data_IF_461717879033
#
_entry.id   IF_461717879033
#
_cell.length_a   1.000
_cell.length_b   1.000
_cell.length_c   1.000
_cell.angle_alpha   90.00
_cell.angle_beta   90.00
_cell.angle_gamma   90.00
#
_symmetry.space_group_name_H-M   'P 1'
#
loop_
_entity.id
_entity.type
_entity.pdbx_description
1 polymer ?
#
# COMPACT_ATOMS: atom_id res chain seq x y z
N UNK A 1 -31.67 16.06 -3.59
CA UNK A 1 -30.98 16.30 -2.64
C UNK A 1 -30.04 14.84 -2.56
N UNK A 2 -28.59 14.80 -2.54
CA UNK A 2 -28.14 13.27 -2.48
C UNK A 2 -28.74 12.65 -1.26
N UNK A 3 -28.94 10.99 -1.84
CA UNK A 3 -29.81 10.46 -0.19
C UNK A 3 -28.35 10.37 0.95
N UNK A 4 -28.88 11.18 1.73
CA UNK A 4 -27.79 10.42 3.18
C UNK A 4 -28.08 8.78 3.92
N UNK A 5 -27.42 8.11 3.26
CA UNK A 5 -27.05 6.50 3.53
C UNK A 5 -26.25 6.85 4.89
N UNK A 6 -26.60 5.79 5.84
CA UNK A 6 -26.37 5.55 7.09
C UNK A 6 -24.38 5.20 7.17
N UNK A 7 -24.10 5.44 8.27
CA UNK A 7 -22.66 5.06 8.47
C UNK A 7 -22.85 3.69 9.01
N UNK A 8 -21.80 2.76 8.15
CA UNK A 8 -21.35 1.19 8.14
C UNK A 8 -20.18 1.29 9.37
N UNK A 9 -19.86 0.79 10.56
CA UNK A 9 -19.19 0.20 11.64
C UNK A 9 -18.45 -0.87 10.46
N UNK A 10 -16.92 -0.33 10.51
CA UNK A 10 -16.02 -1.12 9.26
C UNK A 10 -14.37 -1.05 10.21
N UNK A 11 -13.86 -2.16 10.26
CA UNK A 11 -12.31 -2.11 10.23
C UNK A 11 -11.32 -1.33 9.10
N UNK A 12 -10.60 -0.45 9.24
CA UNK A 12 -9.80 0.46 8.54
C UNK A 12 -9.11 -0.79 7.17
N UNK A 13 -8.84 -1.89 8.09
CA UNK A 13 -8.56 -3.23 6.95
C UNK A 13 -9.60 -3.34 5.93
N UNK A 14 -10.94 -3.24 6.24
CA UNK A 14 -11.75 -3.41 5.22
C UNK A 14 -12.05 -2.34 4.14
N UNK A 15 -11.45 -1.11 4.28
CA UNK A 15 -11.58 0.43 3.46
C UNK A 15 -10.28 -0.18 2.84
N UNK A 16 -9.11 -0.51 3.54
CA UNK A 16 -7.55 -0.42 2.63
C UNK A 16 -7.47 -1.91 1.66
N UNK A 17 -8.41 -3.14 1.79
CA UNK A 17 -8.21 -4.35 1.16
C UNK A 17 -9.66 -3.94 -0.08
N UNK A 18 -10.63 -2.82 0.48
CA UNK A 18 -11.93 -3.53 -0.51
C UNK A 18 -11.13 -2.72 -2.03
N UNK A 19 -12.41 -2.97 -2.49
CA UNK A 19 -12.66 -2.09 -3.94
C UNK A 19 -13.27 -0.89 -3.84
N UNK A 20 -12.99 -0.12 -4.28
CA UNK A 20 -13.48 1.75 -4.31
C UNK A 20 -14.17 1.93 -5.68
N UNK A 21 -15.43 1.80 -5.69
CA UNK A 21 -16.35 2.16 -6.40
C UNK A 21 -17.02 4.08 -6.77
N UNK A 22 -16.86 4.67 -8.10
CA UNK A 22 -17.03 5.56 -7.92
C UNK A 22 -17.93 5.86 -8.72
N UNK A 23 -19.33 6.20 -8.60
CA UNK A 23 -20.68 6.28 -9.40
C UNK A 23 -20.69 7.17 -10.30
N UNK A 24 -21.16 6.64 -11.52
CA UNK A 24 -21.16 7.82 -12.64
C UNK A 24 -22.48 8.55 -12.47
N UNK A 25 -23.07 8.87 -11.54
CA UNK A 25 -24.57 9.79 -11.68
C UNK A 25 -24.05 10.55 -10.64
N UNK A 26 -24.50 11.82 -10.62
CA UNK A 26 -23.88 12.62 -9.96
C UNK A 26 -25.04 12.79 -8.43
N UNK A 27 -25.89 12.16 -8.22
CA UNK A 27 -27.02 11.58 -7.23
C UNK A 27 -26.66 10.44 -6.31
N UNK A 28 -25.94 9.45 -7.40
CA UNK A 28 -25.31 8.50 -6.79
C UNK A 28 -24.26 8.14 -5.65
N UNK A 29 -24.03 8.38 -4.59
CA UNK A 29 -22.96 8.08 -3.55
C UNK A 29 -22.14 6.76 -4.08
N UNK A 30 -20.93 7.34 -4.34
CA UNK A 30 -19.55 6.80 -4.27
C UNK A 30 -19.75 4.96 -2.87
N UNK A 31 -18.70 4.16 -3.23
CA UNK A 31 -19.07 2.82 -1.78
C UNK A 31 -17.75 2.21 -2.11
N UNK A 32 -17.39 1.42 -1.32
CA UNK A 32 -16.65 0.47 -0.84
C UNK A 32 -17.10 -0.67 -1.47
N UNK A 33 -16.87 -1.94 -2.11
CA UNK A 33 -17.51 -3.45 -1.61
C UNK A 33 -16.25 -3.58 -1.25
N UNK A 34 -16.20 -4.44 -0.12
CA UNK A 34 -15.56 -5.33 1.16
C UNK A 34 -14.95 -6.72 0.35
N UNK A 35 -14.00 -7.35 1.00
CA UNK A 35 -13.48 -8.94 0.30
C UNK A 35 -15.10 -9.72 0.13
N UNK A 36 -15.88 -9.56 1.35
CA UNK A 36 -17.01 -10.47 1.62
C UNK A 36 -17.97 -9.41 1.09
N UNK A 37 -18.17 -9.21 -0.31
CA UNK A 37 -19.47 -8.29 -1.14
C UNK A 37 -20.39 -7.43 -0.14
N UNK A 38 -19.25 -6.94 1.20
CA UNK A 38 -20.41 -5.94 1.56
C UNK A 38 -20.44 -4.62 0.74
N UNK A 39 -21.30 -4.28 0.52
CA UNK A 39 -21.60 -2.54 0.18
C UNK A 39 -21.15 -1.44 1.38
N UNK A 40 -20.74 -0.12 1.08
CA UNK A 40 -20.37 0.39 1.96
C UNK A 40 -20.04 1.77 1.55
N UNK A 41 -21.16 2.23 1.97
CA UNK A 41 -21.47 4.07 1.73
C UNK A 41 -20.89 5.58 2.45
N UNK A 42 -20.21 4.57 3.62
CA UNK A 42 -20.38 5.82 4.52
C UNK A 42 -19.21 5.03 5.64
N UNK A 43 -18.18 5.33 6.07
CA UNK A 43 -17.16 4.88 6.90
C UNK A 43 -17.87 5.14 8.74
N UNK A 44 -18.16 4.21 9.67
CA UNK A 44 -17.55 5.21 11.51
C UNK A 44 -16.38 3.85 11.21
N UNK A 45 -15.36 4.43 12.25
CA UNK A 45 -14.45 3.88 12.54
C UNK A 45 -13.60 4.69 14.17
N UNK A 46 -13.53 4.09 14.71
CA UNK A 46 -12.59 4.62 16.12
C UNK A 46 -11.26 4.26 15.74
N UNK A 47 -10.45 5.09 15.98
CA UNK A 47 -8.92 4.68 15.52
C UNK A 47 -7.92 5.70 16.37
N UNK A 48 -6.60 5.70 16.35
CA UNK A 48 -5.95 6.32 17.45
C UNK A 48 -5.46 7.12 16.05
N UNK A 49 -5.00 8.08 16.35
CA UNK A 49 -4.29 9.33 15.43
C UNK A 49 -3.13 9.30 15.91
N UNK A 50 -2.14 8.99 14.59
CA UNK A 50 -0.58 8.33 14.80
C UNK A 50 0.32 9.46 14.51
N UNK A 51 -0.17 10.33 13.54
CA UNK A 51 0.63 11.70 13.23
C UNK A 51 0.04 12.81 13.64
N UNK A 52 1.19 13.61 13.89
CA UNK A 52 0.34 15.35 14.00
C UNK A 52 -0.47 16.07 12.67
N UNK A 53 -1.48 16.13 13.12
CA UNK A 53 -2.43 16.77 12.40
C UNK A 53 -2.03 17.88 11.14
N UNK A 54 -2.19 17.94 10.25
CA UNK A 54 -1.50 19.03 9.56
C UNK A 54 -2.68 20.13 8.97
N UNK A 55 -2.73 21.13 8.74
CA UNK A 55 -3.84 22.27 8.06
C UNK A 55 -2.84 22.98 7.33
N UNK A 56 -3.03 23.50 5.84
CA UNK A 56 -2.54 24.18 5.09
C UNK A 56 -2.85 25.57 5.53
N UNK A 57 -2.09 26.71 5.15
CA UNK A 57 -1.69 28.20 5.46
C UNK A 57 -3.32 28.80 5.13
N UNK A 58 -3.73 28.27 4.01
CA UNK A 58 -4.92 29.34 3.73
C UNK A 58 -6.34 28.17 4.08
N UNK A 59 -5.96 27.37 4.90
CA UNK A 59 -6.73 26.62 5.94
C UNK A 59 -8.03 25.81 4.50
N UNK A 60 -7.68 25.67 3.57
CA UNK A 60 -8.53 24.82 2.28
C UNK A 60 -8.69 23.02 2.41
N UNK A 61 -7.24 22.86 3.29
CA UNK A 61 -6.85 21.89 3.38
C UNK A 61 -6.40 21.20 4.69
N UNK A 62 -6.58 19.85 5.27
CA UNK A 62 -6.26 19.61 6.42
C UNK A 62 -6.39 17.99 6.42
N UNK A 63 -5.12 17.29 7.04
CA UNK A 63 -5.22 15.78 7.20
C UNK A 63 -4.56 15.72 8.10
N UNK A 64 -5.03 14.16 8.78
CA UNK A 64 -4.56 13.74 10.32
C UNK A 64 -4.49 11.99 9.50
N UNK A 65 -3.68 11.14 10.86
CA UNK A 65 -3.50 10.00 10.31
C UNK A 65 -4.03 9.10 11.06
N UNK A 66 -4.73 8.21 10.85
CA UNK A 66 -5.28 6.70 12.34
C UNK A 66 -5.35 5.12 11.92
N UNK A 67 -5.04 4.69 12.82
CA UNK A 67 -4.89 3.59 13.08
C UNK A 67 -5.88 2.80 13.88
N UNK A 68 -6.06 1.68 13.82
CA UNK A 68 -7.27 0.92 14.18
C UNK A 68 -6.55 -0.45 14.75
N UNK A 69 -5.27 -1.20 14.74
CA UNK A 69 -4.64 -1.65 14.98
C UNK A 69 -4.98 -2.95 13.53
N UNK A 70 -5.62 -2.35 12.67
CA UNK A 70 -5.69 -3.32 11.57
C UNK A 70 -5.52 -2.78 10.14
N UNK A 71 -5.07 -1.45 10.04
CA UNK A 71 -4.45 -0.75 9.15
C UNK A 71 -4.13 0.48 9.61
N UNK A 72 -3.95 1.60 8.76
CA UNK A 72 -3.33 2.43 8.89
C UNK A 72 -3.76 3.72 7.37
N UNK A 73 -4.59 4.70 7.59
CA UNK A 73 -5.16 5.34 6.63
C UNK A 73 -5.38 6.87 6.84
N UNK A 74 -5.12 7.60 6.30
CA UNK A 74 -4.93 9.54 5.84
C UNK A 74 -7.13 9.61 6.09
N UNK A 75 -7.33 10.46 6.73
CA UNK A 75 -8.51 11.82 7.00
C UNK A 75 -7.96 12.25 6.75
N UNK A 76 -8.47 12.88 5.28
CA UNK A 76 -8.62 14.15 4.50
C UNK A 76 -10.37 15.51 5.07
N UNK A 77 -9.61 16.50 5.01
CA UNK A 77 -10.91 17.73 5.28
C UNK A 77 -10.43 18.65 4.52
N UNK A 78 -11.29 19.06 3.57
CA UNK A 78 -11.51 20.19 2.72
C UNK A 78 -12.29 21.26 2.72
N UNK A 79 -11.88 22.53 3.03
CA UNK A 79 -12.70 23.70 3.22
C UNK A 79 -13.27 23.84 4.82
N UNK A 80 -14.75 23.86 4.48
CA UNK A 80 -15.26 23.72 6.18
C UNK A 80 -14.74 23.45 6.53
N UNK A 81 -14.46 21.59 6.17
CA UNK A 81 -14.11 20.05 7.31
C UNK A 81 -12.93 20.29 7.71
N UNK A 82 -11.78 21.33 7.32
CA UNK A 82 -10.80 21.26 7.70
C UNK A 82 -11.11 21.95 9.61
N UNK A 83 -11.96 22.38 9.85
CA UNK A 83 -12.50 22.60 11.42
C UNK A 83 -12.08 21.05 12.47
N UNK A 84 -12.29 20.36 11.66
CA UNK A 84 -12.38 18.48 12.26
C UNK A 84 -11.09 18.25 12.78
N UNK A 85 -9.81 18.87 11.89
CA UNK A 85 -8.27 18.64 11.94
C UNK A 85 -7.81 19.37 13.13
N UNK A 86 -8.66 20.44 13.73
CA UNK A 86 -8.31 21.45 14.25
C UNK A 86 -8.84 20.85 15.67
N UNK A 87 -9.67 19.43 16.03
CA UNK A 87 -10.35 19.10 16.62
C UNK A 87 -9.93 17.56 17.88
N UNK A 88 -8.61 17.34 17.07
CA UNK A 88 -7.86 16.29 17.46
C UNK A 88 -6.11 16.47 17.67
N UNK A 89 -5.10 15.61 18.40
CA UNK A 89 -4.00 15.55 18.72
C UNK A 89 -3.46 14.36 18.10
N UNK A 90 -2.48 14.19 17.85
CA UNK A 90 -1.21 12.91 17.87
C UNK A 90 -1.38 12.14 19.24
N UNK A 91 -2.39 10.81 19.17
CA UNK A 91 -2.19 10.15 20.14
C UNK A 91 -3.53 9.66 20.41
N UNK A 92 -4.59 10.92 20.04
CA UNK A 92 -5.92 10.38 19.92
C UNK A 92 -6.90 9.55 20.10
N UNK A 93 -7.38 8.86 20.93
CA UNK A 93 -7.97 7.85 20.27
C UNK A 93 -9.63 8.78 19.91
N UNK A 94 -10.03 8.52 18.72
CA UNK A 94 -11.33 9.26 17.77
C UNK A 94 -12.15 8.28 17.19
N UNK A 95 -13.25 9.03 17.55
CA UNK A 95 -14.70 8.01 16.50
C UNK A 95 -14.64 9.01 15.26
N UNK A 96 -14.56 8.43 13.53
CA UNK A 96 -14.60 9.42 13.14
C UNK A 96 -15.64 8.81 11.77
N UNK A 97 -16.45 9.80 11.10
CA UNK A 97 -17.58 9.65 10.36
C UNK A 97 -17.07 10.30 9.17
N UNK A 98 -17.05 9.49 7.50
CA UNK A 98 -16.40 10.22 6.79
C UNK A 98 -17.31 9.35 5.60
N UNK A 99 -16.90 9.51 4.33
CA UNK A 99 -17.05 9.20 2.86
C UNK A 99 -15.59 8.27 2.97
N UNK A 100 -15.17 7.29 1.46
CA UNK A 100 -14.24 6.85 0.94
C UNK A 100 -13.92 7.86 -0.12
N UNK A 101 -12.92 7.61 -0.58
CA UNK A 101 -12.16 8.26 -1.79
C UNK A 101 -10.91 7.46 -1.76
N UNK A 102 -10.75 7.69 -3.14
CA UNK A 102 -9.70 7.15 -3.84
C UNK A 102 -8.53 7.89 -4.45
N UNK A 103 -7.21 8.16 -4.43
CA UNK A 103 -6.79 9.07 -5.49
C UNK A 103 -4.77 8.10 -6.25
N UNK A 104 -5.03 7.57 -7.35
CA UNK A 104 -4.16 6.70 -7.54
C UNK A 104 -3.94 5.89 -6.65
N UNK A 105 -4.90 5.15 -6.37
CA UNK A 105 -5.17 3.75 -5.69
C UNK A 105 -5.01 3.86 -4.22
N UNK A 106 -4.47 5.03 -3.42
CA UNK A 106 -4.39 5.69 -2.49
C UNK A 106 -6.07 5.37 -2.02
N UNK A 107 -7.01 4.78 -1.18
CA UNK A 107 -7.58 5.06 -0.30
C UNK A 107 -8.13 6.07 0.74
N UNK A 108 -8.52 6.85 1.12
CA UNK A 108 -8.80 7.92 2.33
C UNK A 108 -10.29 8.38 2.48
N UNK A 109 -10.02 8.28 3.89
CA UNK A 109 -11.69 8.85 4.73
C UNK A 109 -11.76 10.44 4.45
N UNK A 110 -12.50 10.77 3.44
CA UNK A 110 -13.14 12.31 3.49
C UNK A 110 -13.57 12.65 4.57
N UNK A 111 -13.60 13.08 6.13
CA UNK A 111 -14.29 13.37 7.04
C UNK A 111 -15.65 14.52 7.03
N UNK A 112 -16.38 13.89 7.63
CA UNK A 112 -18.03 14.59 8.03
C UNK A 112 -18.08 14.84 9.18
N UNK A 113 -17.00 14.30 10.04
CA UNK A 113 -17.58 14.33 11.43
C UNK A 113 -16.14 13.85 12.36
N UNK A 114 -15.75 14.25 13.40
CA UNK A 114 -14.86 13.66 14.39
C UNK A 114 -14.67 13.90 15.48
N UNK A 115 -14.53 13.30 16.52
CA UNK A 115 -14.57 13.45 18.27
C UNK A 115 -13.88 12.61 18.80
N UNK A 116 -12.88 12.91 20.01
CA UNK A 116 -12.61 12.07 20.93
C UNK A 116 -13.50 11.42 21.38
N UNK A 117 -12.81 10.11 22.05
CA UNK A 117 -13.74 9.61 22.61
C UNK A 117 -12.90 8.40 23.69
N UNK A 118 -13.96 8.00 24.63
CA UNK A 118 -13.11 7.28 25.88
C UNK A 118 -12.45 5.83 25.35
N UNK A 119 -11.50 5.58 25.81
CA UNK A 119 -11.20 3.84 25.27
C UNK A 119 -11.95 2.85 25.33
N UNK A 120 -12.84 2.33 26.52
CA UNK A 120 -14.40 1.75 25.89
C UNK A 120 -14.78 1.96 24.60
N UNK A 121 -15.03 3.16 23.88
CA UNK A 121 -15.36 3.23 22.58
C UNK A 121 -14.85 2.17 21.57
N UNK A 122 -13.70 1.87 21.66
CA UNK A 122 -12.63 1.22 20.55
C UNK A 122 -13.29 0.07 21.03
N UNK A 123 -13.30 -0.66 22.32
CA UNK A 123 -14.39 -2.39 22.95
C UNK A 123 -15.18 -2.28 21.64
N UNK A 124 -16.37 -1.11 22.30
CA UNK A 124 -17.89 -1.09 21.37
C UNK A 124 -17.71 -1.55 20.19
N UNK A 125 -16.91 -0.52 19.41
CA UNK A 125 -16.61 -0.42 17.84
C UNK A 125 -16.30 -1.60 17.77
N UNK A 126 -15.20 -2.35 17.93
CA UNK A 126 -14.63 -3.66 17.65
C UNK A 126 -15.84 -4.85 17.52
N UNK A 127 -16.70 -4.92 19.19
CA UNK A 127 -17.58 -5.73 18.97
C UNK A 127 -18.92 -5.81 18.17
N UNK A 128 -19.18 -4.19 18.11
CA UNK A 128 -20.13 -4.43 16.99
C UNK A 128 -19.96 -4.16 15.72
N UNK A 129 -18.91 -3.88 15.07
CA UNK A 129 -18.25 -4.57 14.08
C UNK A 129 -18.01 -5.65 13.48
N UNK A 130 -17.91 -6.59 14.62
CA UNK A 130 -17.32 -8.35 14.79
C UNK A 130 -18.59 -8.79 14.42
N UNK A 131 -19.23 -8.87 15.04
CA UNK A 131 -21.22 -8.91 15.55
C UNK A 131 -21.68 -8.82 13.89
N UNK A 132 -21.85 -7.24 13.55
CA UNK A 132 -21.95 -7.22 11.86
C UNK A 132 -21.60 -7.88 11.19
N UNK A 133 -20.24 -8.45 10.67
CA UNK A 133 -19.17 -9.53 9.54
C UNK A 133 -19.41 -10.52 9.96
N UNK A 134 -19.84 -10.90 11.43
CA UNK A 134 -19.84 -12.29 11.78
C UNK A 134 -21.53 -12.87 11.23
N UNK A 135 -22.52 -11.97 10.82
CA UNK A 135 -23.85 -12.00 10.38
C UNK A 135 -23.64 -12.14 8.79
N UNK A 136 -22.98 -11.05 8.52
CA UNK A 136 -22.82 -10.63 7.14
C UNK A 136 -22.19 -11.98 6.38
N UNK A 137 -20.94 -12.62 7.36
CA UNK A 137 -20.33 -13.46 6.29
C UNK A 137 -21.25 -14.91 6.41
N UNK A 138 -21.82 -15.08 7.35
CA UNK A 138 -22.98 -16.46 6.76
C UNK A 138 -23.80 -16.23 5.57
N UNK A 139 -24.53 -14.92 5.45
CA UNK A 139 -25.39 -14.74 4.63
C UNK A 139 -24.09 -14.44 3.06
N UNK A 140 -22.97 -14.15 2.98
CA UNK A 140 -22.16 -13.79 1.85
C UNK A 140 -21.63 -15.18 1.78
N UNK A 141 -21.29 -16.54 2.39
CA UNK A 141 -21.14 -17.51 2.06
C UNK A 141 -22.37 -18.13 1.31
N UNK A 142 -23.32 -17.97 1.58
CA UNK A 142 -24.47 -18.94 0.97
C UNK A 142 -24.57 -18.13 -0.36
N UNK A 143 -24.90 -16.80 -0.60
CA UNK A 143 -24.51 -16.33 -1.56
C UNK A 143 -23.51 -16.47 -2.67
N UNK A 144 -22.38 -16.20 -2.09
CA UNK A 144 -21.35 -16.72 -3.03
C UNK A 144 -21.34 -18.30 -3.90
N UNK A 145 -21.68 -19.41 -2.58
CA UNK A 145 -22.07 -20.76 -3.42
C UNK A 145 -23.75 -20.82 -4.17
N UNK A 146 -24.22 -19.98 -4.10
CA UNK A 146 -25.34 -20.23 -5.08
C UNK A 146 -24.79 -19.21 -6.37
N UNK A 147 -23.81 -18.21 -6.61
CA UNK A 147 -23.49 -17.39 -7.55
C UNK A 147 -22.61 -18.20 -8.07
N UNK A 148 -21.74 -19.21 -7.61
CA UNK A 148 -20.52 -19.72 -8.22
C UNK A 148 -21.13 -21.19 -8.88
N UNK A 149 -22.57 -21.86 -8.32
CA UNK A 149 -23.12 -22.64 -9.07
C UNK A 149 -24.03 -22.31 -10.13
N UNK A 150 -24.62 -20.92 -10.14
CA UNK A 150 -25.79 -20.47 -10.60
C UNK A 150 -25.92 -19.01 -11.58
N UNK A 151 -24.55 -18.40 -11.31
CA UNK A 151 -24.26 -17.12 -11.58
C UNK A 151 -25.89 -16.36 -11.35
N UNK A 152 -25.48 -14.85 -11.70
CA UNK A 152 -27.14 -13.74 -11.91
C UNK A 152 -28.29 -15.14 -12.49
N UNK A 153 -28.98 -15.78 -12.38
CA UNK A 153 -30.22 -16.14 -12.73
C UNK A 153 -31.67 -16.19 -12.28
N UNK A 154 -32.53 -16.21 -13.16
CA UNK A 154 -33.77 -15.70 -12.21
C UNK A 154 -33.86 -17.20 -11.04
N UNK A 155 -33.35 -18.29 -11.89
CA UNK A 155 -33.18 -19.31 -10.23
C UNK A 155 -32.30 -19.25 -9.08
N UNK A 156 -31.45 -18.96 -9.02
CA UNK A 156 -30.04 -18.09 -8.10
C UNK A 156 -31.03 -17.12 -7.20
N UNK A 157 -31.86 -15.67 -7.61
CA UNK A 157 -32.76 -15.07 -7.08
C UNK A 157 -33.41 -15.72 -6.03
N UNK A 158 -34.44 -16.89 -6.90
CA UNK A 158 -35.42 -17.92 -5.93
C UNK A 158 -34.58 -18.24 -4.83
N UNK A 159 -33.50 -19.14 -4.91
CA UNK A 159 -33.24 -19.51 -4.08
C UNK A 159 -32.55 -19.12 -2.83
N UNK A 160 -32.18 -17.87 -3.52
CA UNK A 160 -31.20 -17.15 -2.15
C UNK A 160 -32.40 -16.13 -1.39
N UNK A 161 -33.58 -15.41 -1.66
CA UNK A 161 -34.69 -15.39 -1.27
C UNK A 161 -35.48 -17.06 -0.09
N UNK A 162 -35.27 -18.06 -0.73
CA UNK A 162 -35.33 -18.48 -0.12
C UNK A 162 -34.88 -19.61 1.38
N UNK A 163 -33.87 -18.61 1.03
CA UNK A 163 -32.47 -18.90 2.23
C UNK A 163 -32.23 -17.89 2.79
N UNK A 164 -32.79 -16.81 2.74
CA UNK A 164 -33.10 -15.51 3.53
C UNK A 164 -31.64 -14.42 2.95
N UNK A 165 -31.39 -14.79 2.06
CA UNK A 165 -30.13 -13.68 1.24
C UNK A 165 -30.75 -12.98 0.38
N UNK A 166 -30.29 -11.53 0.17
CA UNK A 166 -30.84 -10.75 -0.33
C UNK A 166 -30.30 -10.42 -1.80
N UNK A 167 -31.01 -10.15 -2.78
CA UNK A 167 -31.50 -10.29 -4.32
C UNK A 167 -29.60 -9.71 -4.80
N UNK A 168 -29.95 -8.19 -3.66
CA UNK A 168 -28.88 -7.46 -4.24
C UNK A 168 -27.11 -7.89 -3.44
N UNK A 169 -26.97 -9.35 -2.81
CA UNK A 169 -26.20 -9.18 -2.70
C UNK A 169 -25.83 -10.07 -3.74
N UNK A 170 -26.21 -10.95 -4.45
CA UNK A 170 -25.42 -11.76 -5.63
C UNK A 170 -25.18 -10.52 -6.74
N UNK A 171 -25.83 -9.76 -7.08
CA UNK A 171 -25.44 -8.55 -7.84
C UNK A 171 -24.00 -7.78 -7.60
N UNK A 172 -23.83 -7.74 -5.73
CA UNK A 172 -22.61 -7.33 -5.83
C UNK A 172 -21.85 -8.25 -5.48
N UNK A 173 -21.51 -9.48 -5.79
CA UNK A 173 -20.70 -10.65 -5.63
C UNK A 173 -20.44 -10.30 -7.07
N UNK A 174 -21.20 -10.41 -8.51
CA UNK A 174 -20.71 -10.27 -9.62
C UNK A 174 -19.80 -9.28 -10.14
N UNK A 175 -19.93 -7.87 -9.48
CA UNK A 175 -19.66 -6.49 -8.87
C UNK A 175 -18.28 -7.05 -8.81
N UNK A 176 -17.64 -7.62 -7.34
CA UNK A 176 -17.05 -7.98 -7.14
C UNK A 176 -16.23 -8.73 -7.72
N UNK A 177 -16.15 -9.77 -8.17
CA UNK A 177 -15.30 -10.02 -8.99
C UNK A 177 -15.30 -9.70 -10.72
N UNK A 178 -15.75 -8.76 -11.09
CA UNK A 178 -15.57 -8.10 -12.33
C UNK A 178 -14.03 -7.45 -12.24
N UNK A 179 -14.55 -6.85 -10.94
CA UNK A 179 -13.47 -5.65 -10.33
C UNK A 179 -12.11 -6.53 -10.05
N UNK A 180 -12.27 -8.11 -9.17
CA UNK A 180 -11.01 -8.68 -9.27
C UNK A 180 -10.55 -9.20 -10.12
N UNK A 181 -10.85 -9.34 -11.52
CA UNK A 181 -11.22 -9.77 -12.86
C UNK A 181 -10.30 -8.65 -13.25
N UNK A 182 -10.54 -7.01 -12.99
CA UNK A 182 -9.73 -6.52 -13.99
C UNK A 182 -8.41 -5.80 -13.29
N UNK A 183 -8.21 -5.92 -11.83
CA UNK A 183 -7.04 -5.63 -10.88
C UNK A 183 -6.34 -6.90 -11.41
N UNK A 184 -6.43 -8.30 -11.60
CA UNK A 184 -5.89 -8.78 -11.66
C UNK A 184 -5.16 -9.17 -13.19
N UNK A 185 -6.07 -8.72 -13.95
CA UNK A 185 -5.53 -8.36 -15.50
C UNK A 185 -4.68 -7.01 -15.68
N UNK A 186 -5.11 -6.03 -14.75
CA UNK A 186 -3.89 -4.78 -14.74
C UNK A 186 -2.64 -5.15 -13.94
N UNK A 187 -2.05 -6.24 -13.26
CA UNK A 187 -1.35 -6.35 -12.43
C UNK A 187 -0.55 -7.44 -13.29
N UNK A 188 -0.97 -8.30 -14.51
CA UNK A 188 -0.77 -9.17 -15.39
C UNK A 188 0.06 -8.02 -16.15
N UNK A 189 -0.86 -7.32 -16.83
CA UNK A 189 -0.57 -6.25 -17.94
C UNK A 189 1.19 -5.47 -17.12
N UNK A 190 0.95 -5.08 -16.20
CA UNK A 190 2.33 -4.58 -15.47
C UNK A 190 2.89 -5.42 -15.30
N UNK A 191 3.23 -6.70 -14.69
CA UNK A 191 4.27 -7.55 -15.29
C UNK A 191 4.57 -7.84 -15.72
N UNK A 192 3.97 -7.61 -17.13
CA UNK A 192 4.39 -7.82 -18.17
C UNK A 192 5.03 -6.54 -19.01
N UNK A 193 4.92 -5.44 -18.66
CA UNK A 193 5.53 -4.26 -19.23
C UNK A 193 6.79 -3.73 -18.38
N UNK A 194 6.54 -4.02 -17.22
CA UNK A 194 8.09 -4.26 -16.01
C UNK A 194 8.66 -4.75 -17.49
N UNK A 195 9.64 -4.56 -18.06
CA UNK A 195 10.40 -5.19 -19.18
C UNK A 195 11.33 -5.82 -17.92
N UNK A 196 11.75 -7.36 -17.98
CA UNK A 196 12.61 -8.02 -17.08
C UNK A 196 13.91 -6.52 -17.12
N UNK A 197 14.42 -5.74 -16.49
CA UNK A 197 15.71 -5.59 -16.52
C UNK A 197 16.90 -7.10 -16.61
N UNK A 198 16.82 -7.31 -17.71
CA UNK A 198 17.96 -7.71 -18.18
C UNK A 198 18.85 -7.18 -17.63
N UNK A 199 19.34 -7.47 -16.51
CA UNK A 199 20.96 -7.07 -16.35
C UNK A 199 21.32 -7.04 -17.38
N UNK A 200 22.07 -5.91 -18.55
CA UNK A 200 22.95 -6.11 -19.79
C UNK A 200 24.15 -6.16 -18.80
N UNK A 201 24.54 -7.85 -18.41
CA UNK A 201 25.81 -8.42 -18.38
C UNK A 201 26.68 -7.08 -19.08
N UNK A 202 27.42 -6.15 -17.71
CA UNK A 202 28.27 -5.48 -18.87
C UNK A 202 29.01 -6.36 -19.52
N UNK A 203 28.92 -6.15 -20.80
CA UNK A 203 29.85 -6.18 -22.00
C UNK A 203 31.62 -6.77 -21.44
N UNK A 204 31.77 -7.25 -21.23
CA UNK A 204 33.26 -7.94 -20.94
C UNK A 204 34.44 -7.46 -21.15
N UNK A 205 34.39 -6.00 -20.90
CA UNK A 205 35.59 -5.15 -20.93
C UNK A 205 36.98 -5.92 -20.90
N UNK A 206 37.58 -6.48 -21.30
CA UNK A 206 38.60 -7.03 -21.82
C UNK A 206 40.18 -6.34 -21.07
N UNK A 207 39.78 -4.97 -20.35
CA UNK A 207 40.45 -4.17 -20.18
C UNK A 207 40.14 -4.10 -18.15
N UNK A 208 38.90 -4.51 -18.18
CA UNK A 208 38.54 -4.14 -16.68
C UNK A 208 38.97 -5.40 -16.06
N UNK A 209 38.91 -6.75 -16.36
CA UNK A 209 39.01 -7.91 -15.94
C UNK A 209 40.72 -7.95 -15.85
N UNK A 210 41.39 -7.56 -16.64
CA UNK A 210 42.92 -7.02 -16.43
C UNK A 210 42.88 -6.22 -15.14
N UNK A 211 42.29 -5.41 -15.22
CA UNK A 211 42.91 -4.26 -14.07
C UNK A 211 42.41 -4.54 -12.95
N UNK A 212 41.55 -5.52 -12.29
CA UNK A 212 40.94 -6.40 -11.32
C UNK A 212 42.15 -7.21 -11.02
N UNK A 213 42.73 -7.90 -11.74
CA UNK A 213 43.40 -9.21 -11.38
C UNK A 213 45.01 -8.39 -11.22
N UNK A 214 45.25 -7.08 -11.79
CA UNK A 214 46.15 -6.01 -11.54
C UNK A 214 46.61 -5.66 -9.81
N UNK A 215 44.94 -5.16 -9.67
CA UNK A 215 44.51 -4.66 -8.22
C UNK A 215 44.60 -5.66 -7.10
N UNK A 216 44.42 -6.76 -7.94
CA UNK A 216 44.42 -7.96 -6.71
C UNK A 216 46.01 -8.68 -6.41
N UNK A 217 46.85 -8.49 -7.32
CA UNK A 217 48.11 -9.02 -7.25
C UNK A 217 48.75 -7.73 -6.95
N UNK A 218 48.11 -6.60 -6.70
CA UNK A 218 49.06 -5.44 -6.03
C UNK A 218 48.87 -5.67 -4.45
N UNK A 219 47.99 -5.52 -4.10
CA UNK A 219 47.11 -6.06 -2.71
C UNK A 219 47.70 -7.07 -1.81
N UNK A 220 48.02 -8.37 -2.65
CA UNK A 220 48.52 -9.20 -2.10
C UNK A 220 50.08 -9.24 -2.14
N UNK A 221 50.98 -8.73 -3.32
CA UNK A 221 51.90 -8.57 -3.07
C UNK A 221 52.59 -7.68 -2.04
N UNK A 222 51.84 -6.87 -1.34
CA UNK A 222 52.47 -5.84 -0.48
C UNK A 222 51.30 -6.40 0.99
N UNK A 223 50.89 -7.49 0.72
CA UNK A 223 50.34 -8.07 2.50
C UNK A 223 49.86 -6.68 3.47
N UNK A 224 50.14 -5.82 3.26
CA UNK A 224 49.32 -4.92 3.77
C UNK A 224 48.03 -3.76 3.16
N UNK A 225 47.01 -3.57 3.98
CA UNK A 225 46.25 -2.62 3.29
C UNK A 225 47.13 -1.24 2.52
N UNK A 226 46.15 -1.38 0.92
CA UNK A 226 47.13 -0.33 0.39
C UNK A 226 46.33 1.09 0.55
N UNK A 227 46.33 2.28 0.29
CA UNK A 227 45.27 3.51 0.17
C UNK A 227 44.78 3.55 -1.00
N UNK A 228 43.62 3.61 -1.39
CA UNK A 228 43.16 3.99 -3.17
C UNK A 228 44.09 5.17 -3.83
N UNK A 229 44.74 6.22 -3.72
CA UNK A 229 45.49 6.81 -3.82
C UNK A 229 46.27 6.06 -4.17
N UNK A 230 47.43 5.07 -4.12
CA UNK A 230 48.27 4.72 -4.35
C UNK A 230 48.28 3.49 -5.15
N UNK A 231 46.66 2.99 -4.95
CA UNK A 231 46.35 1.41 -6.24
C UNK A 231 46.36 2.46 -7.66
N UNK A 232 45.63 3.94 -7.71
CA UNK A 232 45.38 4.37 -8.55
C UNK A 232 46.73 4.77 -9.24
N UNK A 233 47.59 5.59 -8.63
CA UNK A 233 48.78 6.30 -8.69
C UNK A 233 50.03 5.15 -9.47
N UNK A 234 49.36 4.01 -8.75
CA UNK A 234 50.62 2.41 -9.72
C UNK A 234 50.04 2.47 -10.68
N UNK A 235 49.01 1.65 -10.44
CA UNK A 235 48.11 0.99 -12.14
C UNK A 235 47.63 1.97 -13.05
N UNK A 236 47.66 3.58 -12.90
CA UNK A 236 47.39 4.12 -13.81
C UNK A 236 49.07 4.49 -14.91
N UNK A 237 49.58 3.78 -15.26
CA UNK A 237 50.54 3.22 -16.21
C UNK A 237 50.61 2.44 -16.82
N UNK A 238 49.42 1.58 -16.71
CA UNK A 238 48.83 0.23 -17.45
C UNK A 238 47.05 0.45 -17.89
N UNK A 239 46.63 1.21 -16.95
CA UNK A 239 45.09 1.68 -17.34
C UNK A 239 45.08 2.84 -16.88
N UNK A 240 43.69 2.86 -17.30
CA UNK A 240 43.12 4.19 -17.23
C UNK A 240 42.17 4.48 -16.04
N UNK A 241 42.29 5.87 -15.23
CA UNK A 241 42.41 5.92 -14.09
C UNK A 241 40.56 5.41 -13.56
N UNK A 242 40.29 5.42 -14.70
CA UNK A 242 38.12 5.61 -14.89
C UNK A 242 38.80 3.78 -14.33
N UNK A 243 39.32 2.84 -15.15
CA UNK A 243 38.70 1.82 -14.96
C UNK A 243 39.75 1.23 -14.01
N UNK A 244 40.42 1.48 -12.96
CA UNK A 244 40.78 0.63 -12.06
C UNK A 244 39.94 1.57 -11.01
N UNK A 245 39.22 2.73 -11.12
CA UNK A 245 37.58 2.64 -9.76
C UNK A 245 37.15 2.30 -9.82
N UNK A 246 36.69 1.67 -11.21
CA UNK A 246 35.87 0.88 -11.35
C UNK A 246 36.04 -0.71 -11.07
N UNK A 247 37.15 -1.23 -11.49
CA UNK A 247 37.57 -2.50 -10.73
C UNK A 247 37.83 -2.54 -9.57
N UNK A 248 38.25 -1.53 -8.59
CA UNK A 248 37.85 -1.46 -7.03
C UNK A 248 36.57 -1.70 -6.60
N UNK A 249 35.38 -1.05 -7.43
CA UNK A 249 34.15 -0.74 -6.74
C UNK A 249 33.49 -2.18 -7.40
N UNK A 250 34.15 -3.02 -8.32
CA UNK A 250 33.28 -4.45 -8.51
C UNK A 250 33.94 -5.21 -7.53
N UNK A 251 35.42 -5.12 -7.12
CA UNK A 251 36.22 -5.98 -6.73
C UNK A 251 35.30 -6.53 -5.01
N UNK A 252 34.78 -4.73 -4.78
CA UNK A 252 34.39 -4.57 -3.33
C UNK A 252 32.82 -5.23 -3.19
N UNK A 253 32.23 -4.88 -4.43
CA UNK A 253 30.99 -5.46 -4.45
C UNK A 253 30.85 -6.85 -4.54
N UNK A 254 31.96 -7.76 -5.28
CA UNK A 254 32.41 -9.22 -5.21
C UNK A 254 32.47 -9.96 -4.37
N UNK A 255 33.02 -9.20 -3.00
CA UNK A 255 33.81 -9.57 -1.40
C UNK A 255 34.90 -10.28 -2.23
N UNK A 256 35.56 -9.39 -2.99
CA UNK A 256 37.57 -9.71 -3.08
C UNK A 256 38.35 -9.59 -2.36
N UNK A 257 38.10 -7.91 -2.36
CA UNK A 257 38.53 -6.95 -1.28
C UNK A 257 37.38 -6.51 0.00
N UNK A 258 38.43 -5.84 1.02
CA UNK A 258 37.47 -5.41 2.14
C UNK A 258 38.40 -3.94 2.31
N UNK A 259 37.67 -2.93 3.12
CA UNK A 259 38.12 -1.59 3.29
C UNK A 259 38.17 -1.81 4.89
N UNK A 260 39.43 -2.15 5.23
CA UNK A 260 39.75 -1.82 6.75
C UNK A 260 39.35 -0.61 7.80
N UNK A 261 39.93 0.29 6.98
CA UNK A 261 39.98 1.60 7.30
C UNK A 261 39.61 3.05 6.00
N UNK A 262 38.96 3.69 6.34
CA UNK A 262 38.27 4.86 5.19
C UNK A 262 39.43 5.09 4.02
N UNK A 263 39.18 4.28 3.19
CA UNK A 263 39.89 4.77 1.45
C UNK A 263 41.38 3.86 1.47
N UNK A 264 41.40 2.44 2.75
CA UNK A 264 42.30 1.99 2.22
C UNK A 264 42.08 0.50 1.94
N UNK A 265 42.13 -0.54 1.33
CA UNK A 265 41.96 -1.77 0.42
C UNK A 265 42.75 -2.66 1.02
N UNK A 266 42.34 -4.03 1.67
CA UNK A 266 43.18 -5.67 1.68
C UNK A 266 42.29 -6.34 0.88
N UNK A 267 42.64 -7.34 0.37
CA UNK A 267 42.35 -8.33 0.12
C UNK A 267 41.85 -9.49 0.84
N UNK A 268 40.40 -9.99 0.72
CA UNK A 268 39.83 -11.03 1.34
C UNK A 268 40.54 -12.49 1.93
#
# INVERSE_FOLDING_TARGET
MKKRLPASRVYLRDIIDGYYIKSDGDLEPNYIITKDARKVYRVKVVATVVREPFISDDETYGKFQIDDGTGTIWVLAFRDNTRFVKLVKKGDLVQVIGKVAEWRDDKQILVEGVSTVHPNMMILHRFETLKEKAEHARKARIAFDIYDRYGITAKAKVIAKNKGVDEDLLLTIDELYTLMLEQRSAELEEELFEEPVEEEKPEENPELEKAKKAVMDLLTEKGKPLSHRFIVKKLSKDFDEEIVEEAITQLLAEGEIYEPETGYYEPL
#
